data_IF_215324839381
#
_entry.id   IF_215324839381
#
_cell.length_a   1.000
_cell.length_b   1.000
_cell.length_c   1.000
_cell.angle_alpha   90.00
_cell.angle_beta   90.00
_cell.angle_gamma   90.00
#
_symmetry.space_group_name_H-M   'P 1'
#
loop_
_entity.id
_entity.type
_entity.pdbx_description
1 polymer ?
#
# COMPACT_ATOMS: atom_id res chain seq x y z
N UNK A 1 15.73 19.13 2.65
CA UNK A 1 14.95 18.09 3.71
C UNK A 1 13.88 18.02 2.93
N UNK A 2 14.09 17.07 2.22
CA UNK A 2 12.46 16.34 1.50
C UNK A 2 11.99 15.47 2.94
N UNK A 3 11.11 15.90 3.75
CA UNK A 3 10.06 15.15 4.45
C UNK A 3 9.48 14.25 2.83
N UNK A 4 9.67 13.02 2.86
CA UNK A 4 9.08 12.34 1.73
C UNK A 4 7.62 12.22 2.18
N UNK A 5 6.70 13.20 1.56
CA UNK A 5 5.67 13.24 1.72
C UNK A 5 5.09 12.08 0.86
N UNK A 6 4.53 11.18 1.46
CA UNK A 6 4.51 9.97 1.44
C UNK A 6 3.24 9.92 -0.08
N UNK A 7 4.73 9.39 -1.39
CA UNK A 7 3.69 9.69 -2.30
C UNK A 7 2.72 8.74 -2.32
N UNK A 8 1.05 9.28 -2.72
CA UNK A 8 -0.05 8.70 -2.82
C UNK A 8 0.27 7.07 -3.89
N UNK A 9 -0.76 6.39 -3.72
CA UNK A 9 -0.29 5.22 -4.37
C UNK A 9 -1.28 5.30 -6.03
N UNK A 10 -0.54 4.80 -7.08
CA UNK A 10 -0.97 5.44 -8.03
C UNK A 10 -1.51 3.49 -8.92
N UNK A 11 -2.49 3.86 -9.67
CA UNK A 11 -2.62 2.80 -11.33
C UNK A 11 -0.90 2.03 -11.28
N UNK A 12 -0.05 2.72 -11.59
CA UNK A 12 1.58 2.09 -11.14
C UNK A 12 1.73 0.96 -10.57
N UNK A 13 1.68 1.54 -9.46
CA UNK A 13 2.26 0.66 -8.10
C UNK A 13 1.26 -0.37 -8.38
N UNK A 14 2.14 -1.95 -8.18
CA UNK A 14 1.71 -3.17 -8.23
C UNK A 14 2.32 -3.72 -7.22
N UNK A 15 1.27 -4.97 -6.48
CA UNK A 15 1.16 -5.93 -5.37
C UNK A 15 2.10 -7.02 -6.17
N UNK A 16 3.02 -6.83 -4.86
CA UNK A 16 4.04 -7.81 -4.77
C UNK A 16 3.98 -9.21 -5.30
N UNK A 17 2.61 -9.59 -4.64
CA UNK A 17 1.96 -10.84 -4.74
C UNK A 17 1.47 -11.69 -6.09
N UNK A 18 0.21 -10.37 -6.72
CA UNK A 18 -0.28 -10.89 -7.90
C UNK A 18 -0.46 -9.85 -9.14
N UNK A 19 0.73 -8.52 -8.85
CA UNK A 19 0.66 -7.81 -9.96
C UNK A 19 -0.36 -6.37 -10.23
N UNK A 20 -1.78 -6.94 -9.01
CA UNK A 20 -2.86 -5.97 -9.76
C UNK A 20 -2.39 -4.79 -8.74
N UNK A 21 -3.21 -3.74 -9.08
CA UNK A 21 -2.84 -2.46 -8.48
C UNK A 21 -2.96 -2.46 -7.14
N UNK A 22 -1.96 -1.69 -6.66
CA UNK A 22 -1.47 -1.84 -5.07
C UNK A 22 -2.37 -0.29 -4.50
N UNK A 23 -2.62 -0.97 -3.46
CA UNK A 23 -3.80 0.43 -2.43
C UNK A 23 -3.16 -0.02 -1.12
N UNK A 24 -2.22 -0.51 -0.53
CA UNK A 24 -1.23 -0.16 0.57
C UNK A 24 0.31 -0.71 0.55
N UNK A 25 0.69 0.33 0.83
CA UNK A 25 2.39 0.19 0.79
C UNK A 25 2.69 0.28 2.41
N UNK A 26 3.91 -0.38 2.64
CA UNK A 26 4.24 -1.13 3.99
C UNK A 26 5.95 -0.15 4.05
N UNK A 27 6.58 0.52 4.84
CA UNK A 27 7.86 0.90 4.73
C UNK A 27 8.55 0.05 5.72
N UNK A 28 9.68 -0.42 4.99
CA UNK A 28 10.49 -1.26 6.55
C UNK A 28 11.41 -0.63 7.02
N UNK A 29 11.84 -1.07 8.04
CA UNK A 29 13.05 -0.24 8.68
C UNK A 29 14.30 -0.71 7.98
N UNK A 30 14.55 -1.76 7.18
CA UNK A 30 15.50 -2.07 6.40
C UNK A 30 15.63 -0.96 4.79
N UNK A 31 14.78 -0.38 5.11
CA UNK A 31 14.79 0.54 4.23
C UNK A 31 14.19 0.55 2.46
N UNK A 32 13.46 -0.51 2.18
CA UNK A 32 12.77 -0.98 1.23
C UNK A 32 11.25 -1.19 1.82
N UNK A 33 10.56 -1.21 0.56
CA UNK A 33 9.04 -1.33 0.58
C UNK A 33 8.16 -2.29 0.27
N UNK A 34 7.10 -2.68 1.04
CA UNK A 34 6.28 -3.92 0.07
C UNK A 34 4.62 -3.08 -0.02
N UNK A 35 4.46 -3.60 -1.45
CA UNK A 35 2.97 -3.11 -1.70
C UNK A 35 2.08 -4.27 -2.09
N UNK A 36 1.06 -4.20 -1.62
CA UNK A 36 0.03 -4.62 -1.71
C UNK A 36 -1.19 -4.26 -2.43
N UNK A 37 -2.23 -5.54 -3.21
CA UNK A 37 -3.48 -4.78 -3.02
C UNK A 37 -4.59 -5.02 -2.16
N UNK A 38 -5.86 -4.34 -2.03
CA UNK A 38 -6.72 -4.32 -0.97
C UNK A 38 -7.13 -5.72 -0.79
N UNK A 39 -6.63 -6.78 -1.36
CA UNK A 39 -7.31 -8.33 -1.44
C UNK A 39 -6.08 -8.96 -0.40
N UNK A 40 -5.03 -8.53 -0.87
CA UNK A 40 -3.69 -9.23 0.08
C UNK A 40 -3.20 -8.37 1.11
N UNK A 41 -3.20 -7.62 0.95
CA UNK A 41 -3.10 -6.55 2.05
C UNK A 41 -3.86 -6.70 3.52
N UNK A 42 -5.11 -7.37 3.84
CA UNK A 42 -5.88 -7.68 4.63
C UNK A 42 -4.92 -8.98 5.65
N UNK A 43 -4.03 -10.08 4.70
CA UNK A 43 -3.69 -11.31 5.18
C UNK A 43 -2.09 -10.33 5.86
N UNK A 44 -1.53 -9.77 4.97
CA UNK A 44 -0.11 -9.32 5.05
C UNK A 44 -0.25 -8.17 6.62
N UNK A 45 -1.08 -7.02 6.53
CA UNK A 45 -1.67 -6.08 7.58
C UNK A 45 -1.18 -6.37 9.23
N UNK A 46 -1.23 -7.38 9.55
CA UNK A 46 -1.22 -7.82 10.93
C UNK A 46 0.36 -8.29 10.96
N UNK A 47 0.63 -8.56 10.23
CA UNK A 47 2.64 -9.11 10.25
C UNK A 47 3.23 -7.42 9.91
N UNK A 48 2.95 -6.66 9.03
CA UNK A 48 3.12 -5.92 8.38
C UNK A 48 3.14 -4.28 9.87
N UNK A 49 1.72 -4.18 10.84
CA UNK A 49 1.78 -3.84 11.66
C UNK A 49 3.32 -3.95 12.75
N UNK A 50 3.85 -4.92 12.65
CA UNK A 50 4.90 -5.21 14.00
C UNK A 50 6.18 -4.95 13.15
N UNK A 51 6.44 -4.81 11.80
CA UNK A 51 7.64 -5.32 11.15
C UNK A 51 7.87 -4.03 10.58
N UNK A 52 6.56 -3.30 9.76
CA UNK A 52 6.71 -2.00 9.06
C UNK A 52 7.20 -0.79 9.95
N UNK A 53 7.80 0.55 9.52
CA UNK A 53 7.81 1.36 10.26
C UNK A 53 7.29 2.55 9.79
N UNK A 54 6.23 2.60 8.71
CA UNK A 54 5.23 3.38 8.48
C UNK A 54 4.40 2.26 7.60
N UNK A 55 3.29 2.28 7.29
CA UNK A 55 1.79 1.94 6.61
C UNK A 55 0.57 2.84 6.24
N UNK A 56 1.05 2.83 4.65
CA UNK A 56 -0.03 3.82 3.84
C UNK A 56 -1.25 2.44 3.30
N UNK A 57 -2.50 3.19 4.13
CA UNK A 57 -3.74 1.90 3.58
C UNK A 57 -4.55 3.27 3.06
N UNK A 58 -4.86 2.88 1.21
CA UNK A 58 -5.70 3.86 0.41
C UNK A 58 -6.38 2.85 0.43
N UNK A 59 -7.04 1.66 0.23
CA UNK A 59 -7.71 0.73 0.45
C UNK A 59 -9.34 1.40 0.54
N UNK A 60 -9.57 2.67 1.18
CA UNK A 60 -10.98 3.20 0.87
C UNK A 60 -10.95 3.99 -0.07
N UNK A 61 -10.33 4.41 -1.07
CA UNK A 61 -10.03 4.64 -2.27
C UNK A 61 -10.89 4.20 -3.54
N UNK A 62 -10.98 2.33 -3.45
CA UNK A 62 -11.55 1.63 -4.03
C UNK A 62 -13.32 2.26 -4.19
N UNK A 63 -13.56 2.79 -2.86
CA UNK A 63 -14.98 2.70 -2.87
C UNK A 63 -15.56 4.07 -3.84
N UNK A 64 -14.13 4.78 -3.12
CA UNK A 64 -14.62 6.24 -4.23
C UNK A 64 -14.26 6.11 -5.85
N UNK A 65 -13.75 5.30 -6.08
CA UNK A 65 -13.31 5.22 -7.87
C UNK A 65 -14.39 4.08 -7.60
N UNK A 66 -15.04 3.36 -7.83
CA UNK A 66 -16.02 2.86 -8.16
C UNK A 66 -17.72 3.45 -7.90
N UNK A 67 -17.59 4.41 -7.58
CA UNK A 67 -18.73 5.75 -7.66
C UNK A 67 -18.45 6.45 -8.98
N UNK A 68 -17.23 6.42 -9.65
CA UNK A 68 -17.10 7.75 -10.42
C UNK A 68 -16.95 6.88 -11.89
N UNK A 69 -17.37 5.06 -11.73
CA UNK A 69 -18.56 5.06 -13.47
C UNK A 69 -19.32 4.52 -12.66
#
# INVERSE_FOLDING_TARGET
METALASTLTAADRCDRCGAQAYVRARMASGGELLFCAHHARQHLPALADVATEISDETSRLHEESRQG
#
